data_IF_034169376703
#
_entry.id   IF_034169376703
#
_cell.length_a   1.000
_cell.length_b   1.000
_cell.length_c   1.000
_cell.angle_alpha   90.00
_cell.angle_beta   90.00
_cell.angle_gamma   90.00
#
_symmetry.space_group_name_H-M   'P 1'
#
loop_
_entity.id
_entity.type
_entity.pdbx_description
1 polymer ?
#
# COMPACT_ATOMS: atom_id res chain seq x y z
N UNK A 1 -12.21 -33.38 -9.82
CA UNK A 1 -13.49 -32.64 -9.69
C UNK A 1 -13.90 -31.92 -9.21
N UNK A 2 -14.89 -30.72 -9.63
CA UNK A 2 -15.24 -29.57 -9.03
C UNK A 2 -15.33 -29.71 -7.82
N UNK A 3 -14.85 -28.52 -6.56
CA UNK A 3 -15.48 -28.57 -5.88
C UNK A 3 -16.61 -28.03 -5.86
N UNK A 4 -17.41 -29.20 -4.41
CA UNK A 4 -18.69 -29.13 -4.21
C UNK A 4 -19.72 -30.29 -4.80
N UNK A 5 -20.78 -30.79 -4.72
CA UNK A 5 -21.68 -31.30 -4.94
C UNK A 5 -22.18 -31.44 -6.42
N UNK A 6 -21.86 -32.75 -7.10
CA UNK A 6 -22.43 -33.23 -8.61
C UNK A 6 -23.30 -34.54 -8.62
N UNK A 7 -24.41 -34.50 -8.92
CA UNK A 7 -25.14 -35.40 -9.09
C UNK A 7 -24.86 -35.85 -10.21
N UNK A 8 -24.61 -37.38 -9.94
CA UNK A 8 -24.13 -38.76 -10.92
C UNK A 8 -25.68 -39.18 -11.11
N UNK A 9 -25.78 -39.79 -12.29
CA UNK A 9 -26.34 -41.02 -12.84
C UNK A 9 -25.94 -42.26 -13.31
N UNK A 10 -26.37 -43.31 -11.98
CA UNK A 10 -26.40 -44.70 -12.61
C UNK A 10 -27.30 -45.37 -12.69
N UNK A 11 -26.52 -46.27 -14.21
CA UNK A 11 -27.26 -46.76 -15.44
C UNK A 11 -26.91 -48.30 -14.93
N UNK A 12 -28.12 -49.42 -14.99
CA UNK A 12 -27.98 -50.81 -15.46
C UNK A 12 -28.51 -51.23 -17.02
N UNK A 13 -28.02 -52.10 -17.35
CA UNK A 13 -28.72 -52.65 -18.83
C UNK A 13 -28.55 -54.34 -18.39
N UNK A 14 -29.22 -54.60 -18.81
CA UNK A 14 -29.24 -56.38 -19.05
C UNK A 14 -28.98 -57.22 -20.11
N UNK A 15 -28.43 -58.19 -20.25
CA UNK A 15 -28.36 -59.16 -21.18
C UNK A 15 -29.55 -58.90 -22.38
N UNK A 16 -30.45 -58.31 -22.19
CA UNK A 16 -31.88 -58.70 -23.34
C UNK A 16 -32.06 -57.00 -23.78
N UNK A 17 -30.83 -55.79 -23.39
CA UNK A 17 -30.61 -54.38 -23.55
C UNK A 17 -31.66 -53.94 -22.71
N UNK A 18 -32.49 -54.45 -21.62
CA UNK A 18 -33.42 -53.12 -20.98
C UNK A 18 -32.75 -52.84 -20.13
N UNK A 19 -32.77 -51.21 -19.70
CA UNK A 19 -32.28 -50.24 -18.76
C UNK A 19 -33.08 -49.80 -17.58
N UNK A 20 -32.40 -49.77 -16.54
CA UNK A 20 -32.66 -49.12 -15.29
C UNK A 20 -31.91 -47.78 -14.23
N UNK A 21 -31.96 -46.89 -14.21
CA UNK A 21 -31.31 -45.92 -13.65
C UNK A 21 -31.66 -45.31 -12.49
N UNK A 22 -30.98 -45.10 -11.43
CA UNK A 22 -30.85 -44.02 -10.36
C UNK A 22 -29.77 -42.95 -10.34
N UNK A 23 -30.20 -42.15 -9.44
CA UNK A 23 -28.99 -40.95 -9.34
C UNK A 23 -28.65 -40.86 -8.09
N UNK A 24 -27.53 -40.05 -7.81
CA UNK A 24 -27.07 -40.03 -6.34
C UNK A 24 -25.95 -38.94 -6.28
N UNK A 25 -25.57 -38.22 -5.27
CA UNK A 25 -25.05 -36.96 -4.70
C UNK A 25 -23.70 -37.59 -4.78
N UNK A 26 -22.25 -36.71 -5.13
CA UNK A 26 -20.86 -36.88 -5.08
C UNK A 26 -20.61 -35.74 -4.18
N UNK A 27 -20.07 -35.52 -3.35
CA UNK A 27 -19.53 -33.88 -2.51
C UNK A 27 -18.13 -34.13 -2.31
N UNK A 28 -17.51 -33.21 -2.83
CA UNK A 28 -16.32 -32.90 -2.80
C UNK A 28 -16.24 -31.45 -2.18
N UNK A 29 -15.16 -32.09 -0.76
CA UNK A 29 -15.01 -30.65 0.03
C UNK A 29 -13.40 -30.64 -0.02
N UNK A 30 -13.13 -28.92 -0.27
CA UNK A 30 -11.57 -28.53 -0.22
C UNK A 30 -11.40 -28.12 1.15
N UNK A 31 -10.55 -29.10 2.27
CA UNK A 31 -10.40 -28.26 3.68
C UNK A 31 -8.60 -28.22 3.80
N UNK A 32 -7.75 -28.03 2.71
CA UNK A 32 -6.41 -27.70 2.88
C UNK A 32 -6.67 -26.25 2.36
N UNK A 33 -5.46 -25.65 3.39
CA UNK A 33 -5.28 -24.06 3.43
C UNK A 33 -4.79 -23.67 2.60
N UNK A 34 -4.65 -22.73 2.02
CA UNK A 34 -3.50 -21.82 0.83
C UNK A 34 -2.04 -21.63 1.62
N UNK A 35 -1.14 -21.91 0.55
CA UNK A 35 0.07 -21.34 1.00
C UNK A 35 0.29 -19.83 0.96
N UNK A 36 0.61 -18.97 1.70
CA UNK A 36 1.40 -17.59 0.99
C UNK A 36 2.58 -16.97 1.60
N UNK A 37 3.52 -16.41 0.97
CA UNK A 37 4.62 -16.26 1.00
C UNK A 37 4.51 -14.60 0.52
N UNK A 38 4.58 -13.74 1.91
CA UNK A 38 4.85 -12.72 1.29
C UNK A 38 6.78 -11.82 0.77
N UNK A 39 6.69 -11.83 -0.21
CA UNK A 39 8.16 -11.42 -0.75
C UNK A 39 8.60 -9.76 -0.10
N UNK A 40 9.23 -10.20 0.91
CA UNK A 40 10.19 -8.41 1.75
C UNK A 40 11.08 -8.66 0.69
N UNK A 41 11.36 -7.22 0.50
CA UNK A 41 12.20 -6.59 -0.81
C UNK A 41 11.95 -5.18 -1.29
N UNK A 42 11.02 -5.06 -1.75
CA UNK A 42 11.03 -3.84 -2.77
C UNK A 42 9.54 -3.33 -2.63
N UNK A 43 8.58 -3.13 -2.15
CA UNK A 43 7.28 -2.94 -1.86
C UNK A 43 7.47 -1.47 -0.96
N UNK A 44 6.57 -0.85 -1.89
CA UNK A 44 6.98 0.68 -0.94
C UNK A 44 5.47 1.57 -1.12
N UNK A 45 5.23 2.33 -0.52
CA UNK A 45 4.23 3.05 -0.48
C UNK A 45 4.32 4.61 -0.66
N UNK A 46 4.27 5.16 -1.55
CA UNK A 46 4.65 6.96 -2.11
C UNK A 46 3.58 7.03 -1.45
N UNK A 47 3.83 8.64 -0.46
CA UNK A 47 2.75 9.23 -0.36
C UNK A 47 2.59 10.92 -1.28
N UNK A 48 1.47 10.86 -1.65
CA UNK A 48 1.02 11.79 -2.94
C UNK A 48 0.86 13.69 -2.14
N UNK A 49 0.65 14.46 -3.19
CA UNK A 49 1.08 15.84 -2.84
C UNK A 49 0.04 16.39 -1.23
N UNK A 50 -0.97 15.55 -0.92
CA UNK A 50 -1.94 15.43 0.08
C UNK A 50 -1.07 14.63 1.42
N UNK A 51 -0.26 14.39 1.01
CA UNK A 51 0.25 13.43 2.49
C UNK A 51 -0.03 11.69 2.30
N UNK A 52 -0.66 11.26 1.24
CA UNK A 52 -1.58 9.92 1.78
C UNK A 52 -1.29 9.28 0.74
N UNK A 53 -1.09 8.10 0.88
CA UNK A 53 -0.66 6.53 0.18
C UNK A 53 -1.39 5.60 0.57
N UNK A 54 -1.25 4.74 -0.56
CA UNK A 54 -1.99 3.44 -0.50
C UNK A 54 -1.46 2.01 -0.99
N UNK A 55 -1.09 1.23 -0.44
CA UNK A 55 -0.40 -0.28 0.04
C UNK A 55 -0.85 -1.02 -1.49
N UNK A 56 -0.39 -0.74 -2.61
CA UNK A 56 -0.80 -1.80 -3.72
C UNK A 56 -0.24 -3.62 -3.68
N UNK A 57 -0.61 -4.59 -3.15
CA UNK A 57 -0.35 -5.73 -3.17
C UNK A 57 0.62 -6.09 -3.90
N UNK A 58 -0.07 -5.86 -5.40
CA UNK A 58 -0.04 -6.17 -6.80
C UNK A 58 0.15 -7.97 -6.80
N UNK A 59 0.94 -8.23 -8.20
CA UNK A 59 1.05 -9.78 -8.10
C UNK A 59 2.21 -10.45 -8.11
N UNK A 60 3.23 -9.11 -7.19
CA UNK A 60 4.61 -9.81 -7.14
C UNK A 60 5.29 -9.44 -5.68
N UNK A 61 4.15 -8.91 -4.63
CA UNK A 61 4.62 -9.00 -3.71
C UNK A 61 4.52 -10.21 -2.38
N UNK A 62 3.46 -11.13 -3.44
CA UNK A 62 2.57 -12.51 -2.66
C UNK A 62 3.40 -13.67 -3.68
N UNK A 63 3.85 -14.56 -2.97
CA UNK A 63 3.50 -16.04 -3.74
C UNK A 63 2.42 -16.78 -3.32
N UNK A 64 1.42 -17.06 -3.99
CA UNK A 64 0.33 -18.32 -3.21
C UNK A 64 0.37 -19.30 -4.16
N UNK A 65 0.04 -20.51 -3.38
CA UNK A 65 -0.53 -21.54 -4.15
C UNK A 65 -1.50 -22.07 -3.55
N UNK A 66 -2.16 -23.06 -4.09
CA UNK A 66 -3.67 -24.47 -3.28
C UNK A 66 -3.19 -25.01 -4.21
N UNK A 67 -4.09 -26.17 -4.12
CA UNK A 67 -4.07 -27.50 -4.68
C UNK A 67 -5.75 -27.41 -5.43
N UNK A 68 -6.47 -26.49 -4.76
CA UNK A 68 -8.13 -26.69 -5.26
C UNK A 68 -8.42 -24.92 -5.90
N UNK A 69 -7.73 -24.06 -5.34
CA UNK A 69 -7.55 -22.85 -5.93
C UNK A 69 -6.32 -22.35 -7.28
N UNK A 70 -7.00 -21.41 -8.05
CA UNK A 70 -5.90 -20.95 -9.10
C UNK A 70 -5.73 -19.88 -8.35
N UNK A 71 -4.12 -19.39 -8.85
CA UNK A 71 -3.24 -17.80 -8.87
C UNK A 71 -4.21 -17.32 -8.45
N UNK A 72 -4.98 -16.87 -9.64
CA UNK A 72 -5.74 -15.93 -9.96
C UNK A 72 -6.84 -15.55 -8.70
N UNK A 73 -7.28 -16.46 -8.64
CA UNK A 73 -8.54 -16.41 -7.63
C UNK A 73 -7.91 -15.67 -6.26
N UNK A 74 -6.62 -16.78 -5.77
CA UNK A 74 -5.73 -16.21 -4.49
C UNK A 74 -4.83 -15.29 -4.55
N UNK A 75 -4.68 -14.58 -5.07
CA UNK A 75 -4.03 -12.92 -5.22
C UNK A 75 -5.54 -11.72 -5.40
N UNK A 76 -6.46 -12.54 -6.24
CA UNK A 76 -8.01 -11.39 -6.61
C UNK A 76 -8.15 -11.24 -4.91
N UNK A 77 -8.29 -12.17 -3.89
CA UNK A 77 -8.79 -12.45 -2.63
C UNK A 77 -7.72 -11.97 -1.89
N UNK A 78 -6.78 -11.46 -1.91
CA UNK A 78 -5.57 -11.11 -1.26
C UNK A 78 -6.17 -9.92 -0.36
N UNK A 79 -5.70 -9.74 0.49
CA UNK A 79 -5.99 -8.59 1.35
C UNK A 79 -5.49 -8.13 2.69
N UNK A 80 -4.94 -7.02 2.64
CA UNK A 80 -3.80 -6.05 3.77
C UNK A 80 -4.84 -6.02 5.01
N UNK A 81 -4.76 -5.96 6.02
CA UNK A 81 -4.95 -5.52 7.22
C UNK A 81 -5.16 -4.24 7.25
N UNK A 82 -4.40 -3.68 6.79
CA UNK A 82 -4.20 -1.65 6.64
C UNK A 82 -4.15 -1.60 4.91
N UNK A 83 -4.49 -0.73 4.52
CA UNK A 83 -3.92 -0.05 3.06
C UNK A 83 -3.61 1.60 3.04
N UNK A 84 -3.74 2.24 3.78
CA UNK A 84 -3.98 3.64 4.04
C UNK A 84 -2.89 3.60 4.46
N UNK A 85 -1.85 4.98 3.98
CA UNK A 85 -0.83 5.44 5.11
C UNK A 85 -0.64 7.03 5.09
N UNK A 86 -0.30 7.84 5.90
CA UNK A 86 -0.31 9.23 5.82
C UNK A 86 1.46 9.63 6.26
N UNK A 87 1.33 10.92 6.30
CA UNK A 87 2.66 11.35 6.63
C UNK A 87 3.34 10.88 8.30
N UNK A 88 2.48 10.55 8.92
CA UNK A 88 2.71 9.56 10.48
C UNK A 88 3.27 8.34 10.17
N UNK A 89 3.24 7.69 9.14
CA UNK A 89 3.75 6.58 8.84
C UNK A 89 5.01 6.23 7.93
N UNK A 90 5.72 7.21 7.91
CA UNK A 90 6.67 7.21 6.70
C UNK A 90 7.93 6.93 7.60
N UNK A 91 8.90 6.12 6.66
CA UNK A 91 9.44 4.75 7.58
C UNK A 91 9.21 3.10 7.16
N UNK A 92 9.50 2.49 8.00
CA UNK A 92 9.40 0.97 7.84
C UNK A 92 8.52 1.00 8.27
N UNK A 93 7.11 0.00 7.99
CA UNK A 93 5.47 -0.69 8.13
C UNK A 93 5.59 -1.60 7.94
N UNK A 94 5.33 -2.53 8.27
CA UNK A 94 4.48 -3.98 8.44
C UNK A 94 2.79 -4.55 8.14
N UNK A 95 2.35 -4.63 7.31
CA UNK A 95 1.23 -5.26 7.60
C UNK A 95 0.68 -6.93 7.47
N UNK A 96 -0.51 -7.29 7.79
CA UNK A 96 -0.84 -8.93 8.00
C UNK A 96 -1.52 -8.61 6.42
N UNK A 97 -1.19 -9.54 5.42
CA UNK A 97 -2.08 -10.06 4.48
C UNK A 97 -2.99 -11.30 4.39
N UNK A 98 -4.03 -11.35 4.02
CA UNK A 98 -4.85 -12.63 4.21
C UNK A 98 -5.13 -13.09 2.80
N UNK A 99 -5.14 -14.36 2.53
CA UNK A 99 -5.20 -14.79 1.19
C UNK A 99 -6.74 -15.59 1.51
N UNK A 100 -7.45 -16.33 0.37
CA UNK A 100 -8.78 -17.14 1.26
C UNK A 100 -8.58 -17.84 -0.72
N UNK A 101 -8.75 -19.03 -0.70
CA UNK A 101 -9.32 -20.10 -1.35
C UNK A 101 -10.69 -20.41 -2.65
N UNK A 102 -11.69 -19.42 -2.11
CA UNK A 102 -13.01 -19.56 -2.52
C UNK A 102 -13.42 -20.90 -1.60
N UNK A 103 -12.76 -21.77 -0.96
CA UNK A 103 -13.74 -23.00 -0.79
C UNK A 103 -13.66 -22.50 1.07
N UNK A 104 -13.39 -21.46 1.58
CA UNK A 104 -13.37 -20.69 2.80
C UNK A 104 -12.45 -21.13 3.85
N UNK A 105 -11.18 -21.63 3.24
CA UNK A 105 -10.18 -22.34 4.16
C UNK A 105 -9.03 -20.26 3.40
N UNK A 106 -8.40 -20.24 4.52
CA UNK A 106 -7.17 -18.74 4.51
C UNK A 106 -6.26 -18.96 5.22
N UNK A 107 -5.43 -18.45 4.69
CA UNK A 107 -3.79 -18.45 5.21
C UNK A 107 -3.20 -16.96 4.92
N UNK A 108 -2.22 -16.35 6.28
CA UNK A 108 -1.85 -15.47 6.31
C UNK A 108 -0.05 -15.18 5.76
N UNK A 109 0.17 -13.90 5.31
CA UNK A 109 1.47 -13.52 5.96
C UNK A 109 2.29 -12.26 6.45
N UNK A 110 3.03 -11.83 6.98
CA UNK A 110 3.70 -10.63 7.17
C UNK A 110 4.18 -10.10 5.83
N UNK A 111 4.10 -8.52 5.69
CA UNK A 111 4.21 -8.34 4.32
C UNK A 111 5.35 -6.92 4.96
N UNK A 112 6.64 -6.69 4.94
CA UNK A 112 7.42 -5.46 5.37
C UNK A 112 7.25 -4.66 4.34
N UNK A 113 6.91 -3.43 4.48
CA UNK A 113 7.63 -2.04 2.80
C UNK A 113 7.80 -1.09 3.83
N UNK A 114 8.43 -0.18 3.06
CA UNK A 114 8.44 1.28 3.69
C UNK A 114 7.52 2.48 2.75
N UNK A 115 7.18 3.09 3.50
CA UNK A 115 6.42 4.38 3.60
C UNK A 115 7.26 5.77 3.36
N UNK A 116 7.37 5.83 1.88
CA UNK A 116 7.98 6.95 1.58
C UNK A 116 7.27 8.55 1.07
N UNK A 117 8.00 9.54 1.53
CA UNK A 117 8.21 10.75 0.83
C UNK A 117 8.83 11.65 -0.14
N UNK A 118 8.30 11.56 -1.34
CA UNK A 118 9.11 12.05 -2.67
C UNK A 118 8.34 13.43 -2.78
N UNK A 119 7.68 13.82 -2.19
CA UNK A 119 7.20 15.54 -2.74
C UNK A 119 7.79 16.40 -1.91
N UNK A 120 8.39 17.40 -3.10
CA UNK A 120 8.71 18.40 -2.54
C UNK A 120 8.49 19.24 -1.95
N UNK A 121 9.20 20.45 -0.75
CA UNK A 121 8.65 21.46 -0.44
C UNK A 121 8.08 22.21 -1.43
N UNK A 122 7.33 22.82 -1.39
CA UNK A 122 6.73 24.09 -1.99
C UNK A 122 7.06 25.32 -1.01
N UNK A 123 8.54 26.50 -1.67
CA UNK A 123 9.10 27.70 -0.95
C UNK A 123 8.37 28.96 -1.32
N UNK A 124 7.48 29.44 -0.81
CA UNK A 124 7.28 30.65 -0.77
C UNK A 124 7.21 32.15 -0.22
N UNK A 125 8.22 32.73 -1.12
CA UNK A 125 8.45 34.07 -0.10
C UNK A 125 8.13 35.14 -0.62
N UNK A 126 8.39 36.45 0.43
CA UNK A 126 7.97 37.73 0.07
C UNK A 126 9.11 38.58 0.38
N UNK A 127 9.48 39.83 -0.68
CA UNK A 127 10.24 41.00 -0.33
C UNK A 127 9.92 41.85 1.33
N UNK A 128 11.17 41.81 1.80
CA UNK A 128 10.87 42.42 3.00
C UNK A 128 11.87 44.16 2.79
N UNK A 129 11.89 45.08 3.37
CA UNK A 129 12.35 46.44 3.53
C UNK A 129 12.60 46.61 5.32
N UNK A 130 14.03 46.67 5.26
CA UNK A 130 14.31 46.64 6.83
C UNK A 130 15.32 47.87 6.89
N UNK A 131 15.27 48.77 8.16
CA UNK A 131 16.13 49.66 8.08
C UNK A 131 17.31 49.59 9.35
N UNK A 132 18.59 50.06 8.54
CA UNK A 132 19.76 50.17 9.31
C UNK A 132 19.82 50.68 10.59
N UNK A 133 20.01 50.24 12.22
CA UNK A 133 20.02 50.66 13.32
C UNK A 133 21.19 51.95 13.31
N UNK A 134 21.26 52.79 14.05
CA UNK A 134 22.01 53.83 14.35
C UNK A 134 23.77 53.49 14.55
N UNK A 135 23.96 52.24 14.14
CA UNK A 135 25.32 51.47 14.27
C UNK A 135 25.51 51.09 12.82
N UNK A 136 24.10 51.24 11.70
CA UNK A 136 24.78 51.00 10.49
C UNK A 136 24.20 49.41 10.49
N UNK A 137 23.73 48.95 11.13
CA UNK A 137 23.32 46.76 10.92
C UNK A 137 21.81 47.04 10.57
N UNK A 138 21.10 45.95 10.45
CA UNK A 138 19.75 45.31 10.57
C UNK A 138 20.16 43.73 9.68
N UNK A 139 18.91 43.20 10.22
CA UNK A 139 18.88 41.88 9.93
C UNK A 139 17.70 41.52 9.70
N UNK A 140 17.00 40.13 8.99
CA UNK A 140 15.87 39.58 8.51
C UNK A 140 15.90 38.31 9.44
N UNK A 141 15.09 37.93 9.57
CA UNK A 141 14.74 36.22 9.97
C UNK A 141 13.53 35.47 9.04
N UNK A 142 13.76 33.95 9.25
CA UNK A 142 13.16 33.35 8.20
C UNK A 142 11.52 33.62 8.24
N UNK A 143 10.82 34.11 9.41
CA UNK A 143 9.41 34.41 9.82
C UNK A 143 9.35 35.92 8.50
N UNK A 144 10.58 36.40 8.28
CA UNK A 144 10.21 37.81 7.53
C UNK A 144 9.70 37.62 6.40
N UNK A 145 10.36 36.34 6.02
CA UNK A 145 10.86 36.03 4.54
C UNK A 145 10.01 35.17 4.32
N UNK A 146 9.38 34.06 4.81
CA UNK A 146 8.60 32.55 4.43
C UNK A 146 6.98 33.24 4.66
N UNK A 147 6.67 33.15 3.23
CA UNK A 147 5.28 33.96 2.76
C UNK A 147 4.17 32.30 3.19
N UNK A 148 4.23 31.42 3.41
CA UNK A 148 3.86 30.32 3.94
C UNK A 148 4.23 28.89 3.09
N UNK A 149 5.83 28.62 3.25
CA UNK A 149 6.19 27.74 2.37
C UNK A 149 5.52 26.40 3.13
N UNK A 150 5.24 25.18 2.14
CA UNK A 150 4.41 24.21 2.68
C UNK A 150 5.08 22.66 1.84
N UNK A 151 4.67 21.72 2.86
CA UNK A 151 4.63 20.32 2.29
C UNK A 151 3.78 19.62 3.12
N UNK A 152 3.54 18.76 2.80
CA UNK A 152 2.06 17.64 3.23
C UNK A 152 2.93 17.01 3.82
N UNK A 153 3.80 16.41 4.33
CA UNK A 153 4.41 15.62 5.23
C UNK A 153 5.28 17.04 6.21
N UNK A 154 5.63 18.12 5.91
CA UNK A 154 6.03 18.88 7.36
C UNK A 154 7.34 19.56 6.53
N UNK A 155 8.03 20.42 6.64
CA UNK A 155 9.42 21.17 6.21
C UNK A 155 9.97 21.03 7.61
N UNK A 156 11.32 20.25 7.20
CA UNK A 156 12.12 19.60 8.53
C UNK A 156 13.09 21.21 8.97
N UNK A 157 13.64 22.46 7.82
CA UNK A 157 14.22 23.36 8.19
C UNK A 157 14.11 24.38 7.28
N UNK A 158 14.45 25.44 7.44
CA UNK A 158 14.11 26.67 6.19
C UNK A 158 15.44 27.51 7.18
N UNK A 159 16.12 27.86 5.90
CA UNK A 159 17.69 28.96 6.31
C UNK A 159 17.40 30.01 5.34
N UNK A 160 18.15 30.98 5.65
CA UNK A 160 18.96 31.94 4.63
C UNK A 160 20.53 32.11 4.72
N UNK A 161 20.35 32.39 3.63
CA UNK A 161 21.94 32.09 2.87
C UNK A 161 22.49 33.82 3.94
N UNK A 162 22.44 34.30 4.02
CA UNK A 162 22.08 36.16 4.32
C UNK A 162 21.29 36.82 5.76
N UNK A 163 21.63 36.83 6.36
CA UNK A 163 20.89 37.55 7.51
C UNK A 163 20.91 38.95 7.80
N UNK A 164 22.66 39.14 7.71
CA UNK A 164 22.73 40.40 8.37
C UNK A 164 22.90 41.47 7.38
N UNK A 165 22.85 42.68 7.41
CA UNK A 165 22.81 43.37 6.39
C UNK A 165 23.87 45.06 7.03
N UNK A 166 24.68 45.47 6.23
CA UNK A 166 25.23 46.73 6.78
C UNK A 166 25.48 47.84 5.93
N UNK A 167 26.15 48.87 6.23
CA UNK A 167 25.92 49.68 5.27
C UNK A 167 26.36 49.80 3.91
N UNK A 168 27.40 48.84 3.50
CA UNK A 168 28.05 48.75 2.11
C UNK A 168 27.20 47.62 1.45
N UNK A 169 25.90 47.32 1.85
CA UNK A 169 24.74 46.29 0.89
C UNK A 169 23.52 47.21 1.27
N UNK A 170 23.99 48.69 1.51
CA UNK A 170 22.88 49.46 1.46
C UNK A 170 22.57 50.11 0.25
N UNK A 171 21.55 49.53 -0.54
CA UNK A 171 21.70 50.22 -1.74
C UNK A 171 20.78 51.42 -2.34
#
# INVERSE_FOLDING_TARGET
FPVGTTTNTFQVTDAAGNTSSCSFDVTVLDVQQPIVECNDGEVTVELDATGQGTLNLGGQALQVWDNCASYQDLIASAVAAEANYDCSDVGQQSTTVTVNDGSGNSASCVLSFAVVDFVAPDAQCQDVTIQLNGNGVAGVTVGDIDAGSSDACGIQSMVLDEQNFNCYEAG
#
